data_IF_199543984657
#
_entry.id   IF_199543984657
#
_cell.length_a   1.000
_cell.length_b   1.000
_cell.length_c   1.000
_cell.angle_alpha   90.00
_cell.angle_beta   90.00
_cell.angle_gamma   90.00
#
_symmetry.space_group_name_H-M   'P 1'
#
loop_
_entity.id
_entity.type
_entity.pdbx_description
1 polymer ?
#
# COMPACT_ATOMS: atom_id res chain seq x y z
N UNK A 1 5.16 -19.29 11.12
CA UNK A 1 5.01 -20.48 11.17
C UNK A 1 3.69 -21.09 12.39
N UNK A 2 3.93 -20.76 13.73
CA UNK A 2 3.04 -20.95 14.06
C UNK A 2 1.89 -20.86 14.42
N UNK A 3 1.25 -19.71 13.58
CA UNK A 3 0.37 -19.11 13.48
C UNK A 3 -0.64 -19.35 12.06
N UNK A 4 0.18 -19.99 11.38
CA UNK A 4 -0.29 -20.71 9.74
C UNK A 4 -1.22 -21.73 10.29
N UNK A 5 -0.48 -22.07 11.32
CA UNK A 5 -1.08 -23.87 11.78
C UNK A 5 -2.08 -23.59 12.82
N UNK A 6 -2.70 -22.76 13.58
CA UNK A 6 -3.78 -22.44 13.84
C UNK A 6 -5.01 -22.93 13.73
N UNK A 7 -5.89 -23.84 13.69
CA UNK A 7 -7.25 -23.92 13.18
C UNK A 7 -7.97 -22.77 13.33
N UNK A 8 -8.47 -22.65 12.13
CA UNK A 8 -9.79 -21.26 12.23
C UNK A 8 -8.68 -20.04 11.14
N UNK A 9 -7.61 -19.98 11.37
CA UNK A 9 -6.62 -19.03 10.98
C UNK A 9 -6.47 -19.73 9.29
N UNK A 10 -7.17 -18.34 8.16
CA UNK A 10 -7.17 -18.93 7.22
C UNK A 10 -5.95 -18.09 6.43
N UNK A 11 -5.85 -16.85 6.76
CA UNK A 11 -4.76 -16.17 6.09
C UNK A 11 -4.18 -15.56 7.07
N UNK A 12 -2.62 -15.16 7.08
CA UNK A 12 -1.70 -14.72 7.67
C UNK A 12 -0.92 -13.83 6.72
N UNK A 13 -1.49 -12.43 7.18
CA UNK A 13 -0.72 -11.58 6.33
C UNK A 13 0.18 -10.38 7.13
N UNK A 14 1.26 -10.11 6.55
CA UNK A 14 2.15 -9.10 6.69
C UNK A 14 2.14 -7.95 6.48
N UNK A 15 2.11 -7.11 7.64
CA UNK A 15 2.46 -5.37 7.21
C UNK A 15 4.41 -5.15 7.37
N UNK A 16 5.10 -4.25 6.43
CA UNK A 16 6.11 -3.97 6.53
C UNK A 16 6.12 -2.84 5.96
N UNK A 17 8.05 -1.98 5.67
CA UNK A 17 7.90 -1.00 5.33
C UNK A 17 9.13 -2.01 4.40
N UNK A 18 8.88 -3.07 3.74
CA UNK A 18 9.93 -3.88 3.07
C UNK A 18 11.51 -3.97 3.29
N UNK A 19 12.19 -2.85 3.88
CA UNK A 19 13.52 -3.14 4.24
C UNK A 19 14.71 -3.90 4.21
N UNK A 20 13.69 -5.05 5.00
CA UNK A 20 13.88 -6.57 5.32
C UNK A 20 13.45 -8.12 4.83
N UNK A 21 12.66 -7.25 3.57
CA UNK A 21 12.26 -8.07 3.20
C UNK A 21 13.12 -9.31 1.97
N UNK A 22 14.19 -8.41 1.19
CA UNK A 22 15.10 -8.79 0.45
C UNK A 22 15.71 -10.36 1.23
N UNK A 23 15.78 -10.12 2.62
CA UNK A 23 16.59 -11.21 3.10
C UNK A 23 15.93 -11.99 3.48
N UNK A 24 14.23 -11.77 4.20
CA UNK A 24 13.88 -12.83 4.69
C UNK A 24 12.63 -13.38 3.39
N UNK A 25 11.91 -13.06 2.76
CA UNK A 25 11.04 -13.17 1.63
C UNK A 25 10.98 -15.03 1.43
N UNK A 26 12.19 -15.19 1.57
CA UNK A 26 12.04 -17.03 1.35
C UNK A 26 11.70 -17.61 2.18
N UNK A 27 11.87 -17.62 3.83
CA UNK A 27 11.68 -17.81 5.33
C UNK A 27 10.29 -17.68 5.60
N UNK A 28 9.90 -16.02 5.13
CA UNK A 28 8.16 -16.06 5.03
C UNK A 28 7.25 -16.80 3.88
N UNK A 29 7.99 -16.68 3.07
CA UNK A 29 7.04 -17.99 1.97
C UNK A 29 7.13 -19.43 2.45
N UNK A 30 8.36 -20.09 2.87
CA UNK A 30 8.37 -21.18 3.96
C UNK A 30 7.42 -21.07 4.91
N UNK A 31 6.98 -19.89 6.06
CA UNK A 31 6.41 -20.15 6.84
C UNK A 31 4.40 -19.91 6.30
N UNK A 32 4.71 -19.79 5.33
CA UNK A 32 3.04 -19.70 4.68
C UNK A 32 2.73 -18.52 4.72
N UNK A 33 3.37 -17.15 4.76
CA UNK A 33 2.52 -15.91 4.43
C UNK A 33 2.67 -15.91 2.83
N UNK A 34 1.30 -15.66 2.49
CA UNK A 34 0.56 -15.25 1.42
C UNK A 34 0.39 -13.69 0.99
N UNK A 35 0.26 -13.18 2.05
CA UNK A 35 -0.08 -11.98 1.63
C UNK A 35 0.79 -10.67 2.33
N UNK A 36 1.22 -9.78 1.78
CA UNK A 36 2.09 -8.83 2.38
C UNK A 36 1.59 -7.21 2.24
N UNK A 37 1.19 -6.53 3.05
CA UNK A 37 0.95 -5.03 2.79
C UNK A 37 2.55 -4.17 2.70
N UNK A 38 2.88 -3.56 1.66
CA UNK A 38 3.79 -3.09 2.04
C UNK A 38 3.67 -1.34 2.24
N UNK A 39 4.21 -0.41 3.03
CA UNK A 39 4.50 0.99 3.10
C UNK A 39 5.93 1.05 2.22
N UNK A 40 5.11 1.64 1.31
CA UNK A 40 5.96 2.35 0.43
C UNK A 40 5.42 4.28 -0.65
N UNK A 41 5.61 4.75 0.17
CA UNK A 41 5.79 6.23 0.10
C UNK A 41 6.40 7.15 -0.93
N UNK A 42 7.18 6.53 -1.56
CA UNK A 42 8.02 6.86 -2.69
C UNK A 42 8.38 5.90 -3.84
N UNK A 43 9.03 6.74 -5.24
CA UNK A 43 9.86 5.58 -5.57
C UNK A 43 11.06 6.18 -6.21
N UNK A 44 11.15 7.58 -5.89
CA UNK A 44 12.72 8.32 -5.94
C UNK A 44 13.31 8.47 -4.43
N UNK A 45 14.82 7.36 -4.45
CA UNK A 45 14.98 7.40 -3.09
C UNK A 45 15.57 8.86 -2.20
N UNK A 46 15.22 9.37 -3.03
CA UNK A 46 15.76 10.72 -2.27
C UNK A 46 14.45 10.98 -1.20
N UNK A 47 13.58 10.62 -1.78
CA UNK A 47 11.59 11.36 -0.92
C UNK A 47 11.85 9.87 -0.13
N UNK A 48 12.17 8.97 -0.41
CA UNK A 48 11.96 7.47 -0.07
C UNK A 48 12.74 7.71 1.63
N UNK A 49 14.27 7.84 1.12
CA UNK A 49 15.23 7.97 2.31
C UNK A 49 14.93 8.91 3.36
N UNK A 50 14.41 10.12 3.05
CA UNK A 50 13.61 11.49 4.08
C UNK A 50 12.23 10.81 4.71
N UNK A 51 11.19 10.12 4.01
CA UNK A 51 10.49 9.78 4.82
C UNK A 51 10.90 9.06 5.67
N UNK A 52 11.40 7.46 4.95
CA UNK A 52 11.70 6.20 6.25
C UNK A 52 12.83 6.35 7.18
N UNK A 53 13.68 7.17 6.54
CA UNK A 53 15.06 7.71 7.28
C UNK A 53 15.47 6.81 6.91
N UNK A 54 15.53 5.77 5.91
CA UNK A 54 16.16 4.16 5.77
C UNK A 54 17.20 4.67 4.46
N UNK A 55 18.52 4.17 4.60
CA UNK A 55 19.76 4.12 3.97
C UNK A 55 19.51 2.99 2.66
N UNK A 56 17.89 1.96 2.61
CA UNK A 56 17.89 0.57 1.93
C UNK A 56 17.62 1.61 0.67
N UNK A 57 18.21 0.68 -0.27
CA UNK A 57 17.81 0.80 -1.40
C UNK A 57 16.56 0.78 -2.16
N UNK A 58 16.27 1.54 -2.70
CA UNK A 58 14.49 1.38 -2.96
C UNK A 58 14.62 0.23 -4.09
N UNK A 59 15.33 0.43 -5.17
CA UNK A 59 15.27 -0.79 -6.15
C UNK A 59 14.83 -1.96 -5.10
N UNK A 60 15.89 -2.30 -4.29
CA UNK A 60 16.11 -3.87 -3.85
C UNK A 60 14.57 -4.00 -3.20
N UNK A 61 14.11 -3.11 -2.73
CA UNK A 61 12.64 -3.30 -2.17
C UNK A 61 11.79 -3.41 -4.10
N UNK A 62 11.90 -2.80 -4.70
CA UNK A 62 10.86 -3.03 -5.73
C UNK A 62 11.29 -4.11 -6.43
N UNK A 63 12.63 -4.56 -6.03
CA UNK A 63 13.13 -5.96 -7.06
C UNK A 63 12.08 -6.87 -6.04
N UNK A 64 12.31 -6.69 -4.84
CA UNK A 64 11.88 -8.11 -3.88
C UNK A 64 10.63 -8.39 -4.21
N UNK A 65 9.92 -7.10 -4.36
CA UNK A 65 8.00 -7.14 -4.47
C UNK A 65 7.76 -7.89 -5.59
N UNK A 66 8.29 -7.88 -6.84
CA UNK A 66 8.54 -8.97 -8.05
C UNK A 66 8.68 -10.15 -7.78
N UNK A 67 9.48 -10.42 -6.97
CA UNK A 67 10.29 -11.55 -6.69
C UNK A 67 8.96 -12.23 -5.79
N UNK A 68 8.40 -11.77 -4.58
CA UNK A 68 7.25 -11.84 -4.18
C UNK A 68 5.97 -12.05 -4.76
N UNK A 69 5.65 -11.51 -5.92
CA UNK A 69 4.68 -11.95 -6.86
C UNK A 69 5.00 -12.83 -7.67
N UNK A 70 6.14 -13.52 -8.16
CA UNK A 70 6.32 -14.47 -8.79
C UNK A 70 6.22 -15.75 -7.74
N UNK A 71 7.05 -15.75 -6.65
CA UNK A 71 6.19 -16.32 -5.88
C UNK A 71 4.66 -16.80 -5.63
N UNK A 72 3.58 -16.52 -5.69
CA UNK A 72 2.16 -16.73 -6.00
C UNK A 72 1.46 -15.45 -4.82
N UNK A 73 2.26 -14.85 -3.96
CA UNK A 73 1.67 -14.05 -2.66
C UNK A 73 1.08 -12.39 -3.54
N UNK A 74 0.18 -12.30 -2.92
CA UNK A 74 -0.36 -11.76 -2.71
C UNK A 74 -0.08 -9.57 -2.27
N UNK A 75 0.78 -8.94 -3.34
CA UNK A 75 0.63 -7.52 -2.52
C UNK A 75 0.24 -6.62 -2.45
N UNK A 76 -0.09 -5.83 -1.70
CA UNK A 76 -1.02 -4.36 -1.74
C UNK A 76 0.36 -3.22 -1.33
N UNK A 77 0.02 -1.96 -1.73
CA UNK A 77 1.15 -0.91 -1.22
C UNK A 77 0.24 -0.02 -0.56
N UNK A 78 0.60 0.22 0.60
CA UNK A 78 -0.21 1.52 1.31
C UNK A 78 0.82 2.52 1.59
N UNK A 79 0.24 3.84 0.49
CA UNK A 79 1.03 5.26 0.87
C UNK A 79 0.68 6.32 1.49
N UNK A 80 0.88 6.55 2.23
CA UNK A 80 0.46 8.01 3.52
C UNK A 80 0.70 9.39 2.37
N UNK A 81 -0.44 9.70 1.77
CA UNK A 81 0.16 11.22 1.17
C UNK A 81 0.01 12.59 2.19
N UNK A 82 1.43 12.98 1.94
CA UNK A 82 1.85 14.11 3.19
C UNK A 82 2.16 15.02 2.15
N UNK A 83 1.85 16.32 2.42
CA UNK A 83 1.80 17.59 1.87
C UNK A 83 3.39 17.95 1.64
N UNK A 84 4.10 18.56 0.65
CA UNK A 84 5.24 18.96 0.21
C UNK A 84 6.65 18.26 0.85
N UNK A 85 6.37 16.73 1.04
CA UNK A 85 6.62 15.55 1.21
C UNK A 85 6.65 14.56 -0.22
N UNK A 86 5.49 13.88 -0.71
CA UNK A 86 6.00 13.12 -1.07
C UNK A 86 4.56 12.86 -2.73
N UNK A 87 3.86 13.99 -2.41
CA UNK A 87 2.94 14.79 -3.37
C UNK A 87 3.07 14.28 -5.15
N UNK A 88 4.79 14.42 -5.16
CA UNK A 88 5.07 14.08 -6.88
C UNK A 88 5.10 12.96 -6.78
N UNK A 89 5.11 12.05 -5.68
CA UNK A 89 5.36 10.87 -5.84
C UNK A 89 4.16 9.49 -6.23
N UNK A 90 2.83 10.52 -5.81
CA UNK A 90 1.69 9.69 -5.67
C UNK A 90 1.31 9.39 -7.41
N UNK A 91 1.30 10.03 -8.06
CA UNK A 91 0.63 9.49 -9.63
C UNK A 91 1.86 8.63 -9.89
N UNK A 92 3.29 8.14 -9.78
CA UNK A 92 4.47 7.51 -10.52
C UNK A 92 3.96 6.52 -9.91
N UNK A 93 3.71 6.54 -8.24
CA UNK A 93 3.26 4.73 -7.50
C UNK A 93 2.01 4.70 -7.52
N UNK A 94 1.02 4.91 -7.96
CA UNK A 94 -0.33 4.91 -8.72
C UNK A 94 0.28 3.99 -10.08
N UNK A 95 0.87 4.43 -11.20
CA UNK A 95 1.23 3.71 -12.24
C UNK A 95 1.96 2.36 -12.07
N UNK A 96 2.49 2.84 -11.11
CA UNK A 96 3.92 1.14 -10.72
C UNK A 96 2.88 0.39 -10.60
N UNK A 97 2.21 0.76 -9.20
CA UNK A 97 1.08 -0.29 -9.00
C UNK A 97 0.18 -0.54 -9.66
N UNK A 98 -0.67 -0.11 -10.43
CA UNK A 98 -1.11 -0.43 -11.50
C UNK A 98 -0.93 -1.23 -12.41
N UNK A 99 0.45 -0.74 -13.18
CA UNK A 99 1.24 -1.82 -14.22
C UNK A 99 1.60 -2.86 -13.66
N UNK A 100 2.08 -3.41 -12.50
CA UNK A 100 2.45 -4.08 -11.64
C UNK A 100 1.50 -5.13 -11.22
N UNK A 101 0.09 -4.58 -10.97
CA UNK A 101 -0.83 -5.34 -10.26
C UNK A 101 -0.98 -5.31 -9.34
N UNK A 102 -0.59 -4.47 -8.52
CA UNK A 102 -0.83 -4.53 -6.71
C UNK A 102 -1.79 -3.18 -6.49
N UNK A 103 -2.76 -3.65 -5.63
CA UNK A 103 -3.54 -3.16 -5.32
C UNK A 103 -2.51 -2.20 -4.19
N UNK A 104 -2.80 -0.19 -4.83
CA UNK A 104 -2.06 0.55 -3.97
C UNK A 104 -3.49 0.93 -2.83
N UNK A 105 -3.13 1.55 -2.00
CA UNK A 105 -4.20 2.15 -0.77
C UNK A 105 -3.72 3.64 -0.60
N UNK A 106 -4.36 4.58 -0.70
CA UNK A 106 -3.75 6.06 -0.22
C UNK A 106 -4.75 5.68 1.10
N UNK A 107 -3.95 6.07 2.17
CA UNK A 107 -3.92 6.12 3.78
C UNK A 107 -4.16 7.82 4.47
N UNK A 108 -5.25 8.32 4.76
CA UNK A 108 -5.57 9.41 5.37
C UNK A 108 -4.38 9.67 6.20
N UNK A 109 -3.41 10.39 6.39
CA UNK A 109 -2.86 10.89 7.36
C UNK A 109 -3.13 11.02 8.82
N UNK A 110 -3.34 10.21 9.94
CA UNK A 110 -3.36 10.73 11.58
C UNK A 110 -2.38 11.47 12.00
N UNK A 111 -3.33 12.64 12.61
CA UNK A 111 -2.42 13.71 13.45
C UNK A 111 -2.13 12.49 15.03
N UNK A 112 -1.41 11.67 14.92
CA UNK A 112 -1.04 10.98 16.17
C UNK A 112 0.66 10.64 15.93
N UNK A 113 1.52 10.71 17.18
CA UNK A 113 2.70 10.26 17.54
C UNK A 113 3.66 11.63 16.19
N UNK A 114 4.54 11.30 15.58
CA UNK A 114 5.49 12.10 14.28
C UNK A 114 4.41 12.74 13.39
N UNK A 115 3.34 11.84 13.14
CA UNK A 115 1.93 12.15 12.14
C UNK A 115 1.65 13.51 12.99
N UNK A 116 1.39 14.08 13.43
CA UNK A 116 1.19 15.37 13.78
C UNK A 116 2.02 16.77 13.58
N UNK A 117 3.53 16.81 13.33
CA UNK A 117 4.13 17.70 12.51
C UNK A 117 3.82 17.58 10.88
N UNK A 118 2.87 16.85 10.38
CA UNK A 118 2.78 16.85 8.76
C UNK A 118 1.41 17.41 8.77
N UNK A 119 1.32 17.45 6.91
CA UNK A 119 -0.12 17.86 6.75
C UNK A 119 -0.45 16.87 6.03
N UNK A 120 -1.56 16.37 5.50
CA UNK A 120 -2.08 15.09 5.21
C UNK A 120 -2.68 15.85 4.02
N UNK A 121 -2.52 14.88 2.55
CA UNK A 121 -3.35 15.18 1.54
C UNK A 121 -4.51 14.64 1.84
N UNK A 122 -5.49 15.95 1.27
CA UNK A 122 -6.87 14.59 1.28
C UNK A 122 -7.17 14.30 0.55
N UNK A 123 -8.16 12.99 0.88
CA UNK A 123 -8.31 11.88 -0.20
C UNK A 123 -9.12 12.43 -1.53
N UNK A 124 -9.89 13.46 -1.46
CA UNK A 124 -10.48 14.25 -2.78
C UNK A 124 -9.62 14.87 -3.46
N UNK A 125 -8.34 15.93 -2.91
CA UNK A 125 -8.07 15.94 -4.35
C UNK A 125 -6.76 14.76 -4.73
N UNK A 126 -6.75 13.49 -3.87
CA UNK A 126 -6.00 12.70 -4.45
C UNK A 126 -6.77 11.81 -5.52
N UNK A 127 -8.18 11.70 -5.21
CA UNK A 127 -9.35 10.98 -6.29
C UNK A 127 -9.21 12.31 -7.38
N UNK A 128 -9.26 13.13 -6.94
CA UNK A 128 -9.42 14.19 -8.55
C UNK A 128 -7.99 13.99 -9.28
N UNK A 129 -6.82 13.90 -8.29
CA UNK A 129 -5.47 13.58 -9.02
C UNK A 129 -5.46 12.57 -10.01
N UNK A 130 -5.91 11.32 -9.36
CA UNK A 130 -5.91 10.03 -9.62
C UNK A 130 -6.72 9.83 -11.30
N UNK A 131 -8.22 10.38 -11.06
CA UNK A 131 -8.98 10.70 -12.07
C UNK A 131 -8.53 11.71 -13.49
N UNK A 132 -7.84 13.00 -13.28
CA UNK A 132 -6.87 13.59 -13.85
C UNK A 132 -6.05 12.60 -14.64
N UNK A 133 -5.41 11.74 -14.17
CA UNK A 133 -4.25 11.04 -14.74
C UNK A 133 -4.55 9.86 -15.58
N UNK A 134 -5.60 9.44 -14.69
CA UNK A 134 -5.84 8.00 -15.08
C UNK A 134 -7.23 7.37 -16.24
N UNK A 135 -7.99 8.89 -16.01
CA UNK A 135 -9.63 9.03 -16.10
C UNK A 135 -10.39 8.52 -14.88
N UNK A 136 -11.62 8.46 -15.35
CA UNK A 136 -12.66 7.79 -14.43
C UNK A 136 -12.94 6.50 -13.54
N UNK A 137 -12.80 6.70 -12.38
CA UNK A 137 -12.65 6.18 -11.14
C UNK A 137 -13.88 5.66 -11.16
N UNK A 138 -14.07 4.33 -11.14
CA UNK A 138 -15.64 3.61 -10.90
C UNK A 138 -15.36 2.64 -9.61
N UNK A 139 -16.37 2.47 -8.67
CA UNK A 139 -16.66 1.50 -7.60
C UNK A 139 -16.06 0.75 -7.76
N UNK A 140 -15.38 0.07 -7.53
CA UNK A 140 -15.00 -1.63 -7.25
C UNK A 140 -15.41 -2.14 -5.65
N UNK A 141 -16.61 -3.18 -6.22
CA UNK A 141 -17.05 -3.81 -5.10
C UNK A 141 -16.33 -5.24 -4.63
N UNK A 142 -15.30 -5.41 -5.24
CA UNK A 142 -15.06 -7.05 -4.45
C UNK A 142 -13.62 -6.54 -3.50
N UNK A 143 -14.18 -7.33 -2.75
CA UNK A 143 -13.32 -7.37 -1.04
C UNK A 143 -12.07 -7.65 -1.40
N UNK A 144 -11.05 -6.92 -1.27
CA UNK A 144 -9.73 -7.29 -1.16
C UNK A 144 -8.83 -7.53 0.30
N UNK A 145 -9.68 -8.27 0.96
CA UNK A 145 -9.37 -8.58 2.67
C UNK A 145 -9.94 -7.72 3.18
N UNK A 146 -9.63 -7.96 4.74
CA UNK A 146 -10.65 -7.60 5.57
C UNK A 146 -10.46 -6.17 6.00
N UNK A 147 -9.69 -5.60 5.84
CA UNK A 147 -9.64 -3.79 5.51
C UNK A 147 -10.53 -3.13 4.98
N UNK A 148 -10.55 -1.98 6.02
CA UNK A 148 -11.67 -0.48 6.09
C UNK A 148 -11.90 0.27 4.42
N UNK A 149 -10.60 -0.39 3.10
CA UNK A 149 -10.65 0.53 2.38
C UNK A 149 -11.46 0.60 1.48
N UNK A 150 -12.19 1.46 0.66
CA UNK A 150 -12.78 1.60 -0.53
C UNK A 150 -11.82 1.29 -1.58
N UNK A 151 -12.32 0.88 -2.51
CA UNK A 151 -11.37 0.13 -3.98
C UNK A 151 -12.54 0.78 -5.62
N UNK A 152 -11.46 1.22 -6.14
CA UNK A 152 -11.93 2.24 -7.20
C UNK A 152 -11.17 1.10 -8.49
N UNK A 153 -12.28 0.81 -9.33
CA UNK A 153 -11.52 0.68 -10.78
C UNK A 153 -11.05 1.84 -11.64
N UNK A 154 -9.76 1.33 -12.14
CA UNK A 154 -8.87 2.44 -12.80
C UNK A 154 -9.22 1.88 -14.39
N UNK A 155 -9.58 2.59 -15.64
CA UNK A 155 -9.88 2.23 -16.91
C UNK A 155 -8.68 1.09 -17.25
N UNK A 156 -8.84 0.43 -17.74
CA UNK A 156 -7.76 -0.39 -18.65
C UNK A 156 -6.82 -1.04 -17.35
N UNK A 157 -7.04 -1.25 -15.97
CA UNK A 157 -6.23 -1.70 -15.52
C UNK A 157 -7.02 -3.04 -14.39
N UNK A 158 -6.25 -4.26 -14.40
CA UNK A 158 -7.24 -4.96 -13.55
C UNK A 158 -6.97 -5.00 -12.29
N UNK A 159 -6.08 -3.85 -11.66
CA UNK A 159 -5.89 -3.58 -10.26
C UNK A 159 -6.53 -2.61 -10.05
N UNK A 160 -7.39 -2.15 -8.42
CA UNK A 160 -8.17 -1.18 -8.49
C UNK A 160 -6.98 -0.12 -7.92
N UNK A 161 -7.28 1.34 -7.40
CA UNK A 161 -7.14 2.04 -6.18
C UNK A 161 -7.97 2.33 -5.21
N UNK A 162 -7.41 2.08 -3.99
CA UNK A 162 -7.73 1.65 -2.43
C UNK A 162 -7.70 3.33 -1.97
N UNK A 163 -8.73 3.64 -0.90
CA UNK A 163 -8.49 4.61 -0.14
C UNK A 163 -8.53 4.19 0.87
N UNK A 164 -8.52 4.58 2.42
CA UNK A 164 -8.85 4.46 3.51
C UNK A 164 -8.87 5.81 4.51
N UNK A 165 -9.48 5.92 4.78
CA UNK A 165 -10.39 7.99 5.09
C UNK A 165 -10.40 7.22 6.83
N UNK A 166 -9.18 7.45 7.15
CA UNK A 166 -9.31 7.21 9.07
C UNK A 166 -9.51 8.31 9.79
N UNK A 167 -9.97 9.71 9.04
CA UNK A 167 -10.65 10.86 9.70
C UNK A 167 -11.80 11.44 9.59
N UNK A 168 -11.88 11.34 8.15
CA UNK A 168 -12.82 12.14 7.01
C UNK A 168 -13.97 10.81 7.26
N UNK A 169 -14.06 9.74 7.40
CA UNK A 169 -14.85 8.76 7.21
C UNK A 169 -14.98 7.81 8.57
N UNK A 170 -16.05 7.50 9.12
CA UNK A 170 -15.60 6.76 10.96
C UNK A 170 -16.14 5.55 10.27
N UNK A 171 -15.29 4.56 9.67
CA UNK A 171 -15.03 3.27 9.63
C UNK A 171 -14.55 2.18 10.60
N UNK A 172 -15.07 2.48 12.02
CA UNK A 172 -14.41 1.84 13.38
C UNK A 172 -15.52 0.53 12.67
N UNK A 173 -16.89 0.90 12.74
CA UNK A 173 -17.54 -0.39 12.65
C UNK A 173 -17.69 -1.47 11.61
N UNK A 174 -16.56 -1.36 10.57
CA UNK A 174 -16.34 -2.00 9.61
C UNK A 174 -14.89 -2.33 9.45
N UNK A 175 -14.20 -2.20 10.57
CA UNK A 175 -12.55 -2.58 11.00
C UNK A 175 -12.69 -3.87 11.76
N UNK A 176 -11.83 -4.91 11.37
CA UNK A 176 -11.62 -5.85 12.29
C UNK A 176 -10.12 -5.74 12.77
#
# INVERSE_FOLDING_TARGET
EKLTQIAGIEQVTLTTNGALLPQSLQSLAAAGIRSINVSLDALSQQVFSRITRSSVPIEDILFVLEQAKQMGMQIKINTVPIQDYNESELVPLANYALVRGFPLRFIELMPVGEGKQFLGIPLERINKLMEQTFGKLRPYHVRLGNGPARYFQVQGYATPIGYIAALSDTFCKNCN
#
